data_IF_563959440272
#
_entry.id   IF_563959440272
#
_cell.length_a   1.000
_cell.length_b   1.000
_cell.length_c   1.000
_cell.angle_alpha   90.00
_cell.angle_beta   90.00
_cell.angle_gamma   90.00
#
_symmetry.space_group_name_H-M   'P 1'
#
loop_
_entity.id
_entity.type
_entity.pdbx_description
1 polymer ?
#
# COMPACT_ATOMS: atom_id res chain seq x y z
N UNK A 1 8.53 -11.28 -0.58
CA UNK A 1 7.08 -10.23 -0.70
C UNK A 1 6.66 -9.85 1.04
N UNK A 2 5.53 -10.94 1.12
CA UNK A 2 5.24 -10.40 2.68
C UNK A 2 6.35 -9.83 3.64
N UNK A 3 7.02 -10.75 4.15
CA UNK A 3 8.08 -9.58 5.11
C UNK A 3 8.17 -8.22 4.70
N UNK A 4 8.63 -8.26 3.45
CA UNK A 4 9.03 -6.52 2.67
C UNK A 4 7.51 -5.75 3.44
N UNK A 5 6.19 -6.26 2.86
CA UNK A 5 5.01 -5.38 3.34
C UNK A 5 5.08 -5.53 4.48
N UNK A 6 5.07 -6.55 5.38
CA UNK A 6 4.71 -6.26 6.50
C UNK A 6 5.55 -5.32 7.64
N UNK A 7 6.83 -5.53 6.96
CA UNK A 7 8.02 -4.24 7.60
C UNK A 7 7.87 -3.33 6.96
N UNK A 8 6.91 -2.69 5.48
CA UNK A 8 6.72 -1.05 5.28
C UNK A 8 5.03 -0.60 6.43
N UNK A 9 4.44 -2.08 6.59
CA UNK A 9 3.00 -1.18 7.59
C UNK A 9 3.64 -1.31 9.30
N UNK A 10 4.56 -2.16 9.33
CA UNK A 10 4.90 -2.12 11.09
C UNK A 10 6.05 -0.85 11.33
N UNK A 11 6.90 -0.52 10.20
CA UNK A 11 8.09 -0.16 10.61
C UNK A 11 7.83 1.35 10.73
N UNK A 12 7.11 2.24 10.20
CA UNK A 12 6.96 3.03 9.98
C UNK A 12 5.56 4.21 9.57
N UNK A 13 5.01 4.69 10.56
CA UNK A 13 3.42 5.62 10.21
C UNK A 13 4.06 6.17 9.13
N UNK A 14 2.67 6.61 8.27
CA UNK A 14 2.43 7.63 7.31
C UNK A 14 1.11 7.85 7.25
N UNK A 15 0.88 9.37 7.08
CA UNK A 15 0.01 10.14 7.09
C UNK A 15 -1.24 10.12 6.21
N UNK A 16 -0.98 9.00 4.91
CA UNK A 16 -1.72 8.47 3.89
C UNK A 16 -1.24 7.50 3.92
N UNK A 17 -2.55 6.40 3.65
CA UNK A 17 -2.67 5.36 2.82
C UNK A 17 -2.31 5.31 1.43
N UNK A 18 -2.19 6.11 0.69
CA UNK A 18 -1.17 6.16 -0.34
C UNK A 18 0.36 6.53 -0.73
N UNK A 19 0.69 6.78 0.33
CA UNK A 19 2.27 6.88 0.41
C UNK A 19 2.36 5.81 1.32
N UNK A 20 2.07 4.89 2.14
CA UNK A 20 2.30 3.16 2.14
C UNK A 20 2.31 2.28 1.22
N UNK A 21 1.01 2.92 0.40
CA UNK A 21 1.02 1.98 -0.94
C UNK A 21 1.65 2.33 -2.17
N UNK A 22 2.33 3.75 -2.16
CA UNK A 22 3.75 3.77 -2.82
C UNK A 22 4.74 3.18 -3.03
N UNK A 23 5.18 3.20 -1.05
CA UNK A 23 6.35 2.59 -0.95
C UNK A 23 6.38 1.20 -1.12
N UNK A 24 5.13 0.23 -0.75
CA UNK A 24 4.99 -1.03 -0.74
C UNK A 24 5.81 -1.24 -2.19
N UNK A 25 4.88 -0.36 -3.19
CA UNK A 25 4.76 -0.64 -4.93
C UNK A 25 6.78 -0.58 -5.23
N UNK A 26 6.99 0.64 -4.81
CA UNK A 26 8.19 0.87 -5.50
C UNK A 26 9.44 -0.42 -4.60
N UNK A 27 9.40 -0.34 -3.03
CA UNK A 27 10.08 -1.61 -2.95
C UNK A 27 9.86 -2.89 -3.60
N UNK A 28 8.70 -3.34 -3.77
CA UNK A 28 8.72 -4.75 -4.71
C UNK A 28 9.11 -4.82 -5.97
N UNK A 29 8.59 -3.79 -6.86
CA UNK A 29 9.17 -3.19 -7.91
C UNK A 29 10.67 -3.19 -8.22
N UNK A 30 11.30 -2.94 -7.05
CA UNK A 30 13.27 -2.66 -6.88
C UNK A 30 13.52 -4.73 -6.88
N UNK A 31 12.69 -5.02 -5.45
CA UNK A 31 13.61 -6.10 -5.33
C UNK A 31 13.19 -7.31 -5.81
N UNK A 32 12.09 -7.45 -6.53
CA UNK A 32 11.64 -8.70 -7.46
C UNK A 32 11.40 -8.10 -8.78
N UNK A 33 11.85 -9.53 -9.69
CA UNK A 33 11.79 -8.81 -11.03
C UNK A 33 10.42 -9.23 -11.83
N UNK A 34 9.61 -8.16 -11.91
CA UNK A 34 7.81 -8.13 -11.57
C UNK A 34 8.55 -6.60 -12.63
N UNK A 35 7.21 -6.84 -13.83
CA UNK A 35 7.20 -5.72 -14.58
C UNK A 35 6.23 -4.33 -14.31
N UNK A 36 4.94 -5.32 -13.17
CA UNK A 36 4.06 -4.02 -12.89
C UNK A 36 2.97 -4.93 -11.82
N UNK A 37 3.21 -4.09 -10.64
CA UNK A 37 2.50 -4.13 -8.97
C UNK A 37 0.95 -3.34 -9.01
N UNK A 38 -0.09 -3.96 -8.07
CA UNK A 38 -1.21 -3.23 -7.87
C UNK A 38 -1.35 -3.75 -6.54
N UNK A 39 -1.18 -2.75 -5.50
CA UNK A 39 -0.89 -2.72 -4.30
C UNK A 39 -2.83 -2.06 -3.74
N UNK A 40 -3.02 -2.94 -2.73
CA UNK A 40 -4.43 -2.18 -2.81
C UNK A 40 -4.43 -2.32 -0.97
N UNK A 41 -4.51 -0.80 0.09
CA UNK A 41 -4.51 -0.94 1.15
C UNK A 41 -5.66 -0.48 1.77
N UNK A 42 -5.93 -1.01 2.73
CA UNK A 42 -7.80 -1.25 3.09
C UNK A 42 -7.30 -0.50 4.75
N UNK A 43 -8.34 0.36 4.82
CA UNK A 43 -8.70 0.96 5.97
C UNK A 43 -10.04 0.98 6.76
N UNK A 44 -10.42 -0.06 7.27
CA UNK A 44 -11.90 -0.79 7.37
C UNK A 44 -12.19 0.43 8.72
N UNK A 45 -11.45 1.03 9.57
CA UNK A 45 -11.54 1.65 10.41
C UNK A 45 -11.12 3.26 10.60
N UNK A 46 -11.53 3.89 9.44
CA UNK A 46 -11.53 5.25 9.20
C UNK A 46 -12.63 6.08 9.57
N UNK A 47 -11.73 7.20 10.55
CA UNK A 47 -12.68 7.92 11.16
C UNK A 47 -13.38 8.89 10.25
N UNK A 48 -14.34 8.46 9.79
CA UNK A 48 -14.82 9.19 9.25
C UNK A 48 -16.55 8.85 9.15
N UNK A 49 -16.98 10.33 9.56
CA UNK A 49 -18.75 10.19 9.70
C UNK A 49 -19.36 9.42 8.26
N UNK A 50 -20.22 8.20 8.64
CA UNK A 50 -20.96 7.50 7.67
C UNK A 50 -20.66 5.88 7.73
N UNK A 51 -21.75 5.05 7.34
CA UNK A 51 -21.56 3.94 7.22
C UNK A 51 -20.70 3.29 5.87
N UNK A 52 -19.85 3.02 6.15
CA UNK A 52 -18.81 2.47 5.21
C UNK A 52 -18.09 1.33 5.41
N UNK A 53 -18.23 0.20 4.98
CA UNK A 53 -17.82 -0.98 4.99
C UNK A 53 -15.83 -0.86 5.56
N UNK A 54 -15.30 -0.48 4.51
CA UNK A 54 -14.21 0.16 4.61
C UNK A 54 -13.70 1.37 3.40
N UNK A 55 -12.63 2.17 4.02
CA UNK A 55 -11.68 2.65 2.50
C UNK A 55 -10.89 2.42 2.47
N UNK A 56 -10.32 2.70 1.12
CA UNK A 56 -8.73 2.07 0.11
C UNK A 56 -8.38 2.73 -1.18
N UNK A 57 -7.06 2.67 -0.44
CA UNK A 57 -6.30 3.31 -2.07
C UNK A 57 -5.74 2.32 -2.69
N UNK A 58 -6.34 1.77 -4.15
CA UNK A 58 -5.51 0.84 -4.90
C UNK A 58 -4.50 1.91 -6.17
N UNK A 59 -3.47 1.25 -6.17
CA UNK A 59 -2.52 1.55 -7.12
C UNK A 59 -2.17 0.90 -7.74
N UNK A 60 -1.41 1.01 -9.20
CA UNK A 60 -0.91 0.33 -10.23
C UNK A 60 0.60 0.65 -10.68
N UNK A 61 1.74 0.24 -10.68
CA UNK A 61 2.95 0.42 -10.99
C UNK A 61 3.39 0.46 -11.78
N UNK A 62 4.45 0.35 -12.82
CA UNK A 62 5.24 -0.74 -13.29
C UNK A 62 6.54 0.01 -13.85
N UNK A 63 7.82 -0.89 -14.14
CA UNK A 63 8.82 -0.34 -14.53
C UNK A 63 8.86 0.83 -15.73
N UNK A 64 9.44 1.75 -15.75
CA UNK A 64 10.40 2.60 -17.17
C UNK A 64 11.36 2.62 -17.73
#
# INVERSE_FOLDING_TARGET
VFELVKNSVTGQSYFLIEALAEDIANRVLDQFPVETVVVRVKKPQAPIAGHFACMAVEIRRGRV
#
